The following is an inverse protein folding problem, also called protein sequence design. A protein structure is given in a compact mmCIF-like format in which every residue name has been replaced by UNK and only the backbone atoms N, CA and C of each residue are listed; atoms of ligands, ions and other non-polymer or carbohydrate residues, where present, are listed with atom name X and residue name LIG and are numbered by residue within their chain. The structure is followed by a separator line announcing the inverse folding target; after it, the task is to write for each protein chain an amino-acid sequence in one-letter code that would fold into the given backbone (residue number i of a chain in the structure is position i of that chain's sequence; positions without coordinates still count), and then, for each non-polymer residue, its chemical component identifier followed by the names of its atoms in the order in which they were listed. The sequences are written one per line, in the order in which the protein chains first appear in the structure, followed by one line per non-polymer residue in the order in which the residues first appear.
data_IF_018533688483
#
_entry.id   IF_018533688483
#
_cell.length_a   1.000
_cell.length_b   1.000
_cell.length_c   1.000
_cell.angle_alpha   90.00
_cell.angle_beta   90.00
_cell.angle_gamma   90.00
#
_symmetry.space_group_name_H-M   'P 1'
#
loop_
_entity.id
_entity.type
_entity.pdbx_description
1 polymer ?
#
# COMPACT_ATOMS: atom_id res chain seq x y z
N UNK A 1 22.54 -23.40 -16.33
CA UNK A 1 23.38 -23.39 -14.85
C UNK A 1 22.26 -22.72 -14.14
N UNK A 2 21.85 -23.29 -13.20
CA UNK A 2 20.52 -23.21 -12.60
C UNK A 2 20.91 -22.47 -11.13
N UNK A 3 20.81 -21.45 -10.93
CA UNK A 3 21.74 -20.82 -9.72
C UNK A 3 20.33 -21.51 -8.44
N UNK A 4 21.13 -22.21 -7.73
CA UNK A 4 20.82 -22.37 -6.08
C UNK A 4 20.45 -21.45 -5.67
N UNK A 5 19.03 -20.75 -5.79
CA UNK A 5 18.45 -20.27 -4.83
C UNK A 5 18.65 -21.01 -3.35
N UNK A 6 19.14 -20.64 -2.12
CA UNK A 6 19.22 -21.25 -1.09
C UNK A 6 17.56 -21.23 -0.38
N UNK A 7 17.02 -21.86 -0.92
CA UNK A 7 15.50 -21.83 0.52
C UNK A 7 16.11 -22.05 2.07
N UNK A 8 15.76 -20.94 2.38
CA UNK A 8 16.13 -20.92 3.71
C UNK A 8 14.98 -22.27 3.78
N UNK A 9 14.85 -22.85 5.08
CA UNK A 9 14.30 -23.80 5.23
C UNK A 9 12.95 -23.34 6.10
N UNK A 10 11.58 -24.07 5.60
CA UNK A 10 10.24 -23.25 6.23
C UNK A 10 10.19 -22.85 7.70
N UNK A 11 10.94 -23.44 8.46
CA UNK A 11 10.95 -23.49 10.03
C UNK A 11 12.09 -22.33 10.35
N UNK A 12 13.00 -21.57 9.44
CA UNK A 12 13.97 -20.91 9.30
C UNK A 12 12.95 -19.43 9.09
N UNK A 13 11.93 -19.43 7.76
CA UNK A 13 11.24 -18.36 7.94
C UNK A 13 10.49 -17.93 8.53
N UNK A 14 9.57 -18.82 9.38
CA UNK A 14 8.93 -18.81 10.26
C UNK A 14 8.98 -18.81 11.56
N UNK A 15 10.17 -18.90 12.07
CA UNK A 15 11.08 -19.23 13.28
C UNK A 15 10.65 -17.35 13.93
N UNK A 16 10.82 -16.26 12.96
CA UNK A 16 10.75 -14.66 13.45
C UNK A 16 9.36 -14.20 13.67
N UNK A 17 8.13 -14.97 13.00
CA UNK A 17 6.77 -14.64 12.96
C UNK A 17 6.20 -14.20 14.03
N UNK A 18 6.69 -15.11 15.70
CA UNK A 18 5.75 -14.72 16.87
C UNK A 18 6.70 -13.51 17.22
N UNK A 19 7.60 -13.12 17.01
CA UNK A 19 8.38 -11.95 17.43
C UNK A 19 7.87 -10.74 16.46
N UNK A 20 7.65 -10.99 15.47
CA UNK A 20 7.22 -9.95 14.47
C UNK A 20 5.78 -9.55 14.72
N UNK A 21 5.14 -10.47 15.31
CA UNK A 21 3.73 -9.17 16.18
C UNK A 21 3.88 -8.64 16.92
N UNK A 22 4.68 -9.00 17.91
CA UNK A 22 5.53 -8.48 19.42
C UNK A 22 6.00 -7.06 18.52
N UNK A 23 7.08 -6.96 18.11
CA UNK A 23 8.11 -5.38 17.51
C UNK A 23 7.00 -4.69 16.77
N UNK A 24 6.04 -5.53 16.11
CA UNK A 24 4.61 -4.22 15.31
C UNK A 24 4.27 -3.86 16.19
N UNK A 25 3.30 -4.58 17.37
CA UNK A 25 2.41 -3.46 18.39
C UNK A 25 3.60 -3.21 19.37
N UNK A 26 4.55 -3.29 19.69
CA UNK A 26 5.57 -2.35 20.43
C UNK A 26 5.44 -1.14 19.66
N UNK A 27 5.50 -1.38 18.45
CA UNK A 27 5.76 0.00 17.48
C UNK A 27 4.88 0.62 17.15
N UNK A 28 3.13 0.27 16.99
CA UNK A 28 2.49 0.74 16.85
C UNK A 28 1.49 1.56 18.12
N UNK A 29 2.03 0.89 19.06
CA UNK A 29 1.90 1.28 20.58
C UNK A 29 2.88 2.41 21.63
N UNK A 30 3.63 2.58 20.85
CA UNK A 30 4.60 3.38 21.09
C UNK A 30 5.60 2.98 22.29
N UNK A 31 5.79 1.52 22.61
CA UNK A 31 6.14 1.29 23.62
C UNK A 31 7.89 1.31 23.52
N UNK A 32 8.41 1.80 22.75
CA UNK A 32 10.05 2.34 22.48
C UNK A 32 9.71 3.87 22.91
N UNK A 33 10.19 3.84 23.65
CA UNK A 33 10.83 5.14 24.49
C UNK A 33 11.75 6.12 24.03
N UNK A 34 13.45 4.91 23.21
CA UNK A 34 14.25 5.73 22.88
C UNK A 34 13.83 5.42 21.20
N UNK A 35 14.50 6.88 20.38
CA UNK A 35 14.96 6.67 18.92
C UNK A 35 15.64 5.30 18.52
N UNK A 36 16.56 5.35 19.40
CA UNK A 36 17.65 4.26 19.07
C UNK A 36 16.98 2.69 18.91
N UNK A 37 16.09 2.57 19.83
CA UNK A 37 15.01 1.22 20.48
C UNK A 37 14.35 1.11 19.14
N UNK A 38 13.42 2.21 18.80
CA UNK A 38 12.94 1.96 17.64
C UNK A 38 13.22 1.71 16.40
N UNK A 39 14.32 2.28 16.05
CA UNK A 39 14.94 2.04 14.86
C UNK A 39 15.21 0.94 14.70
N UNK A 40 15.61 -0.46 15.83
CA UNK A 40 16.39 -1.01 15.70
C UNK A 40 15.11 -2.21 15.74
N UNK A 41 14.21 -2.36 16.08
CA UNK A 41 13.00 -2.63 15.99
C UNK A 41 12.35 -2.67 14.58
N UNK A 42 12.36 -1.43 13.77
CA UNK A 42 12.27 -1.39 12.51
C UNK A 42 12.65 -1.90 11.94
N UNK A 43 14.40 -2.38 11.71
CA UNK A 43 15.19 -3.10 11.35
C UNK A 43 14.49 -4.13 11.53
N UNK A 44 14.30 -4.59 12.21
CA UNK A 44 14.42 -6.32 12.55
C UNK A 44 12.80 -6.71 12.12
N UNK A 45 11.90 -5.41 12.14
CA UNK A 45 10.64 -5.98 11.67
C UNK A 45 10.86 -6.44 9.98
N UNK A 46 11.87 -4.93 9.11
CA UNK A 46 12.38 -5.44 7.85
C UNK A 46 12.67 -6.71 7.43
N UNK A 47 13.59 -7.38 8.39
CA UNK A 47 14.43 -8.42 8.41
C UNK A 47 13.84 -9.61 8.46
N UNK A 48 12.83 -9.67 9.60
CA UNK A 48 11.65 -10.75 9.40
C UNK A 48 11.04 -10.83 8.65
N UNK A 49 10.03 -9.76 8.19
CA UNK A 49 9.42 -9.54 6.64
C UNK A 49 10.22 -10.09 5.56
N UNK A 50 11.45 -9.62 5.27
CA UNK A 50 12.56 -10.36 3.78
C UNK A 50 12.09 -11.71 4.07
N UNK A 51 12.39 -12.25 5.39
CA UNK A 51 12.81 -13.77 5.50
C UNK A 51 11.48 -14.68 5.22
N UNK A 52 10.50 -14.02 5.50
CA UNK A 52 9.00 -15.04 5.71
C UNK A 52 8.14 -14.23 3.91
N UNK A 53 8.93 -13.54 3.66
CA UNK A 53 7.55 -13.02 2.22
C UNK A 53 8.01 -14.18 1.30
N UNK A 54 8.67 -14.24 1.02
CA UNK A 54 8.81 -15.66 -0.20
C UNK A 54 7.79 -16.67 0.39
N UNK A 55 7.33 -17.55 1.46
CA UNK A 55 6.70 -18.30 2.10
C UNK A 55 5.39 -17.77 2.16
N UNK A 56 4.98 -16.65 2.06
CA UNK A 56 3.59 -16.38 1.54
C UNK A 56 3.30 -16.07 0.26
N UNK A 57 4.69 -15.22 -0.38
CA UNK A 57 4.63 -15.65 -1.78
C UNK A 57 4.26 -17.02 -2.92
N UNK A 58 4.28 -18.32 -1.96
CA UNK A 58 4.70 -19.66 -2.69
C UNK A 58 2.82 -20.00 -2.40
N UNK A 59 2.31 -18.86 -1.72
CA UNK A 59 0.57 -19.36 -1.63
C UNK A 59 0.95 -19.74 -0.38
N UNK A 60 1.71 -20.12 0.58
CA UNK A 60 1.81 -20.57 2.01
C UNK A 60 1.05 -20.07 2.83
N UNK A 61 0.36 -20.45 3.78
CA UNK A 61 0.00 -19.78 5.26
C UNK A 61 0.03 -20.16 6.25
N UNK A 62 0.15 -19.79 7.31
CA UNK A 62 0.22 -19.44 8.53
C UNK A 62 -0.80 -19.19 9.59
N UNK A 63 -1.28 -19.73 10.80
CA UNK A 63 -2.06 -19.35 12.03
C UNK A 63 -1.46 -18.02 12.66
N UNK A 64 -0.08 -18.27 12.77
CA UNK A 64 0.87 -17.84 14.03
C UNK A 64 0.92 -15.70 13.36
N UNK A 65 0.91 -15.24 12.62
CA UNK A 65 0.84 -14.14 12.15
C UNK A 65 0.42 -13.87 10.21
N UNK A 66 -0.44 -14.13 9.79
CA UNK A 66 -1.73 -14.44 8.83
C UNK A 66 -0.96 -13.41 7.74
N UNK A 67 -1.12 -13.44 6.40
CA UNK A 67 -0.65 -12.75 5.56
C UNK A 67 -1.42 -11.08 5.28
N UNK A 68 -2.77 -11.49 5.95
CA UNK A 68 -3.43 -10.41 6.06
C UNK A 68 -3.63 -9.16 6.70
N UNK A 69 -2.66 -10.26 8.07
CA UNK A 69 -2.51 -8.96 9.35
C UNK A 69 -1.15 -9.01 8.94
N UNK A 70 -0.03 -9.00 8.51
CA UNK A 70 0.73 -8.48 8.48
C UNK A 70 0.89 -7.54 7.38
N UNK A 71 0.18 -7.81 6.25
CA UNK A 71 0.33 -6.21 5.27
C UNK A 71 -0.78 -5.32 5.95
N UNK A 72 -2.02 -5.40 6.88
CA UNK A 72 -2.22 -4.13 7.67
C UNK A 72 -1.60 -3.76 8.58
N UNK A 73 -1.02 -4.75 10.09
CA UNK A 73 0.08 -4.22 10.44
C UNK A 73 1.52 -3.29 9.58
N UNK A 74 1.77 -3.62 8.89
CA UNK A 74 2.48 -2.99 7.63
C UNK A 74 1.96 -1.89 7.10
N UNK A 75 0.85 -1.42 6.60
CA UNK A 75 0.18 -0.32 6.51
C UNK A 75 -0.10 0.66 7.34
N UNK A 76 -0.15 0.20 8.84
CA UNK A 76 -0.12 1.01 9.95
C UNK A 76 0.82 1.79 10.27
N UNK A 77 2.08 0.70 10.43
CA UNK A 77 3.35 1.65 10.60
C UNK A 77 4.30 1.96 9.86
N UNK A 78 3.40 2.10 8.10
CA UNK A 78 3.55 3.12 7.09
C UNK A 78 2.97 4.46 7.19
N UNK A 79 1.44 4.40 7.44
CA UNK A 79 0.56 5.70 7.85
C UNK A 79 1.24 6.51 9.15
N UNK A 80 1.98 5.81 10.60
CA UNK A 80 2.46 6.30 11.30
C UNK A 80 3.60 7.29 11.43
N UNK A 81 4.28 6.49 10.14
CA UNK A 81 5.67 6.81 9.43
C UNK A 81 5.39 8.35 8.89
N UNK A 82 4.61 7.97 7.94
CA UNK A 82 3.63 9.18 7.60
C UNK A 82 3.16 10.58 7.48
N UNK A 83 2.70 10.36 8.97
CA UNK A 83 2.22 11.37 10.20
C UNK A 83 3.37 11.95 10.87
N UNK A 84 4.41 11.27 11.50
CA UNK A 84 5.64 11.43 11.62
C UNK A 84 5.78 12.97 10.45
N UNK A 85 6.56 11.95 9.18
CA UNK A 85 7.08 12.99 8.78
C UNK A 85 6.15 14.39 8.31
N UNK A 86 5.21 14.23 8.24
CA UNK A 86 4.04 15.06 8.13
C UNK A 86 4.41 16.32 9.41
N UNK A 87 4.45 16.51 9.78
CA UNK A 87 4.64 16.42 11.38
C UNK A 87 6.22 17.27 11.50
N UNK A 88 7.27 16.35 11.25
CA UNK A 88 8.66 17.60 11.08
C UNK A 88 8.88 18.06 9.77
N UNK A 89 8.19 18.12 9.03
CA UNK A 89 7.80 18.80 7.57
C UNK A 89 7.25 20.55 8.12
N UNK A 90 6.76 20.51 8.76
CA UNK A 90 5.84 21.47 9.32
C UNK A 90 6.71 21.84 10.57
N UNK A 91 7.78 21.50 11.25
CA UNK A 91 8.64 22.16 11.78
C UNK A 91 9.66 22.65 11.39
N UNK A 92 10.05 22.13 9.94
CA UNK A 92 11.25 22.38 9.00
C UNK A 92 12.17 21.70 9.14
N UNK A 93 12.08 20.19 9.69
CA UNK A 93 13.31 19.23 10.05
C UNK A 93 14.03 18.54 8.73
N UNK A 94 15.30 18.95 8.46
CA UNK A 94 16.21 18.23 7.20
C UNK A 94 16.31 16.59 7.09
N UNK A 95 15.61 16.23 7.91
CA UNK A 95 15.91 14.49 7.61
C UNK A 95 14.76 13.58 7.93
N UNK A 96 14.39 13.00 6.50
CA UNK A 96 13.09 12.36 7.11
C UNK A 96 13.49 10.71 6.33
N UNK A 97 12.30 9.87 7.40
CA UNK A 97 12.99 8.74 7.28
C UNK A 97 11.35 7.82 6.60
N UNK A 98 11.66 6.70 5.78
CA UNK A 98 10.86 6.30 4.36
C UNK A 98 10.88 4.60 5.07
N UNK A 99 11.78 4.65 5.69
CA UNK A 99 12.04 2.74 5.43
C UNK A 99 10.76 1.56 6.16
N UNK A 100 9.78 2.40 6.48
CA UNK A 100 8.49 1.60 6.78
C UNK A 100 7.32 1.51 5.70
N UNK A 101 7.44 3.46 4.95
CA UNK A 101 6.94 3.03 4.00
C UNK A 101 7.22 2.11 2.70
N UNK A 102 8.74 2.11 2.64
CA UNK A 102 9.37 1.70 1.33
C UNK A 102 9.13 0.10 1.81
N UNK A 103 9.26 -0.66 2.87
CA UNK A 103 8.72 -1.81 3.10
C UNK A 103 7.72 -1.77 3.33
N UNK A 104 6.46 -1.67 3.42
CA UNK A 104 5.35 -1.96 2.90
C UNK A 104 4.37 -1.85 1.49
N UNK A 105 5.71 -0.58 0.48
CA UNK A 105 5.36 -0.71 -0.80
C UNK A 105 5.82 -2.11 -1.57
N UNK A 106 7.03 -1.95 -0.97
CA UNK A 106 7.84 -3.52 -1.34
C UNK A 106 7.15 -5.00 -1.56
N UNK A 107 6.51 -4.64 0.06
CA UNK A 107 5.53 -6.18 0.36
C UNK A 107 4.25 -6.16 -0.52
N UNK A 108 3.81 -4.91 -0.71
CA UNK A 108 2.37 -4.89 -1.68
C UNK A 108 2.44 -5.16 -2.73
N UNK A 109 3.54 -4.49 -3.40
CA UNK A 109 4.12 -4.74 -4.48
C UNK A 109 4.30 -6.21 -5.36
N UNK A 110 4.85 -6.61 -4.08
CA UNK A 110 4.97 -8.11 -4.64
C UNK A 110 3.77 -9.41 -4.08
N UNK A 111 3.23 -8.85 -3.20
CA UNK A 111 1.94 -9.42 -2.88
C UNK A 111 0.94 -9.25 -3.86
N UNK A 112 0.42 -7.99 -4.63
CA UNK A 112 -0.37 -7.60 -5.79
C UNK A 112 0.05 -8.57 -6.69
N UNK A 113 1.63 -8.07 -7.35
CA UNK A 113 1.72 -9.11 -8.31
C UNK A 113 1.47 -10.44 -9.11
N UNK A 114 1.25 -10.86 -7.38
CA UNK A 114 0.94 -12.64 -7.15
C UNK A 114 -0.51 -13.09 -7.31
N UNK A 115 -1.36 -11.69 -6.85
CA UNK A 115 -2.88 -12.10 -7.14
C UNK A 115 -3.40 -12.67 -5.56
N UNK A 116 -2.38 -12.72 -4.70
CA UNK A 116 -2.45 -13.20 -2.97
C UNK A 116 -2.98 -12.18 -2.14
N UNK A 117 -3.42 -11.46 -2.25
CA UNK A 117 -3.83 -10.55 -1.11
C UNK A 117 -5.69 -10.59 -1.35
N UNK A 118 -6.23 -11.47 -0.20
CA UNK A 118 -7.82 -11.80 -0.65
C UNK A 118 -8.53 -10.64 0.57
N UNK A 119 -7.80 -9.46 0.60
CA UNK A 119 -8.21 -8.71 1.81
C UNK A 119 -9.40 -7.53 1.58
N UNK A 120 -10.13 -6.77 2.12
CA UNK A 120 -11.16 -5.67 2.43
C UNK A 120 -10.39 -4.81 1.22
N UNK A 121 -11.03 -5.01 0.07
CA UNK A 121 -10.65 -3.56 -0.75
C UNK A 121 -10.62 -1.86 -0.57
N UNK A 122 -11.53 -1.75 0.52
CA UNK A 122 -11.83 -0.83 0.89
C UNK A 122 -10.58 -0.05 1.93
N UNK A 123 -10.05 -0.99 2.86
CA UNK A 123 -8.82 -0.84 3.80
C UNK A 123 -7.25 -0.37 3.29
N UNK A 124 -7.54 -1.20 1.73
CA UNK A 124 -6.36 -0.91 1.25
C UNK A 124 -6.15 0.77 0.18
N UNK A 125 -7.59 0.70 -0.24
CA UNK A 125 -7.62 2.03 -0.93
C UNK A 125 -7.96 3.17 -0.46
N UNK A 126 -8.19 3.35 1.16
CA UNK A 126 -8.25 4.01 2.01
C UNK A 126 -6.59 4.63 2.33
N UNK A 127 -5.91 3.53 2.41
CA UNK A 127 -4.38 3.44 2.44
C UNK A 127 -3.62 4.39 1.63
N UNK A 128 -3.97 3.72 0.16
CA UNK A 128 -3.45 4.58 -0.63
C UNK A 128 -3.35 5.71 -0.89
N UNK A 129 -4.49 6.25 -0.95
CA UNK A 129 -5.60 7.69 -0.87
C UNK A 129 -5.00 8.24 -0.20
N UNK A 130 -4.92 7.61 1.67
CA UNK A 130 -4.76 8.25 2.76
C UNK A 130 -2.78 9.22 2.44
N UNK A 131 -2.54 8.19 2.13
CA UNK A 131 -0.70 8.27 1.89
C UNK A 131 -0.58 9.55 0.61
N UNK A 132 -1.03 9.06 -0.31
CA UNK A 132 -0.61 9.90 -1.66
C UNK A 132 -1.20 11.62 -1.05
N UNK A 133 -2.70 11.77 -0.44
CA UNK A 133 -2.58 12.82 -0.11
C UNK A 133 -1.72 13.56 1.02
N UNK A 134 -1.22 13.18 1.85
CA UNK A 134 0.02 13.30 2.54
C UNK A 134 1.01 14.32 1.79
N UNK A 135 0.92 15.67 2.62
CA UNK A 135 1.58 16.59 2.24
C UNK A 135 3.51 16.33 2.05
N UNK A 136 3.86 15.64 2.39
CA UNK A 136 5.18 14.72 3.02
C UNK A 136 5.27 13.91 1.44
N UNK A 137 4.15 13.12 1.23
CA UNK A 137 4.48 12.59 -0.26
C UNK A 137 4.44 13.38 -1.43
N UNK A 138 3.50 14.25 -1.16
CA UNK A 138 3.75 15.19 -2.81
C UNK A 138 4.56 15.99 -2.93
N UNK A 139 5.25 15.86 -1.84
CA UNK A 139 6.83 16.82 -1.62
C UNK A 139 7.76 15.76 -2.53
N UNK A 140 7.45 14.51 -2.69
CA UNK A 140 8.41 13.55 -2.68
C UNK A 140 8.10 13.18 -3.90
N UNK A 141 8.26 13.01 -5.08
CA UNK A 141 7.61 12.74 -6.35
C UNK A 141 7.76 11.45 -6.89
N UNK A 142 9.32 10.65 -6.15
CA UNK A 142 9.71 8.95 -6.09
C UNK A 142 8.82 8.36 -5.32
N UNK A 143 8.53 8.81 -4.29
CA UNK A 143 7.33 8.33 -3.63
C UNK A 143 6.12 8.01 -4.36
N UNK A 144 5.35 8.97 -4.38
CA UNK A 144 3.95 8.85 -5.45
C UNK A 144 4.37 8.35 -6.53
N UNK A 145 5.31 7.99 -7.44
CA UNK A 145 5.17 7.08 -7.94
C UNK A 145 5.38 5.43 -8.36
N UNK A 146 6.10 5.39 -6.44
CA UNK A 146 5.93 3.64 -5.92
C UNK A 146 4.67 3.65 -5.65
N UNK A 147 4.02 4.30 -4.56
CA UNK A 147 2.66 4.39 -4.78
C UNK A 147 1.81 4.14 -5.60
N UNK A 148 1.75 5.04 -6.82
CA UNK A 148 0.92 4.72 -7.95
C UNK A 148 0.67 3.45 -8.64
N UNK A 149 1.87 3.25 -8.60
CA UNK A 149 2.57 1.86 -9.67
C UNK A 149 2.37 0.65 -8.78
N UNK A 150 2.42 0.56 -7.07
CA UNK A 150 1.81 -0.20 -6.15
C UNK A 150 -0.02 -0.59 -6.11
N UNK A 151 -0.55 0.92 -5.93
CA UNK A 151 -2.17 1.01 -6.39
C UNK A 151 -2.06 0.15 -8.11
N UNK A 152 -1.90 0.60 -9.11
CA UNK A 152 -2.48 0.30 -10.16
C UNK A 152 -2.13 -1.22 -10.21
N UNK A 153 -1.03 -1.98 -9.59
CA UNK A 153 -1.09 -3.48 -9.28
C UNK A 153 -2.21 -3.96 -9.14
N UNK A 154 -2.19 -3.38 -7.52
CA UNK A 154 -3.47 -3.82 -6.59
C UNK A 154 -4.66 -3.77 -7.20
N UNK A 155 -5.14 -2.34 -8.00
CA UNK A 155 -6.52 -2.45 -9.16
C UNK A 155 -6.27 -3.93 -10.01
N UNK A 156 -5.64 -4.21 -10.74
CA UNK A 156 -5.10 -5.45 -11.65
C UNK A 156 -5.56 -6.37 -11.33
N UNK A 157 -5.14 -6.86 -9.81
CA UNK A 157 -5.43 -7.95 -9.31
C UNK A 157 -6.67 -8.39 -8.52
N UNK A 158 -7.50 -7.11 -8.32
CA UNK A 158 -8.66 -7.12 -7.49
C UNK A 158 -9.67 -7.07 -8.52
N UNK A 159 -10.86 -7.29 -8.18
CA UNK A 159 -12.31 -6.71 -9.18
C UNK A 159 -13.01 -6.02 -8.27
N UNK A 160 -13.17 -5.10 -8.85
CA UNK A 160 -13.69 -3.68 -7.83
C UNK A 160 -15.37 -3.85 -7.47
N UNK A 161 -16.23 -4.86 -7.37
CA UNK A 161 -17.20 -5.55 -7.11
C UNK A 161 -18.22 -4.39 -6.42
N UNK A 162 -17.53 -3.35 -5.54
CA UNK A 162 -18.90 -2.65 -5.32
C UNK A 162 -18.79 -1.17 -5.53
N UNK A 163 -19.33 -0.17 -5.66
CA UNK A 163 -19.77 1.03 -6.08
C UNK A 163 -19.68 2.18 -5.06
N UNK A 164 -18.87 1.96 -3.90
CA UNK A 164 -18.53 3.04 -2.74
C UNK A 164 -17.14 3.41 -3.53
N UNK A 165 -16.65 2.29 -3.34
CA UNK A 165 -14.55 2.41 -3.35
C UNK A 165 -14.28 3.19 -4.61
N UNK A 166 -15.10 2.64 -5.66
CA UNK A 166 -14.93 3.02 -7.57
C UNK A 166 -15.06 4.80 -7.11
N UNK A 167 -16.40 5.01 -6.83
CA UNK A 167 -16.47 6.60 -6.54
C UNK A 167 -15.09 7.52 -5.74
N UNK A 168 -15.15 6.89 -4.82
CA UNK A 168 -14.00 7.87 -3.72
C UNK A 168 -12.55 7.63 -4.83
N UNK A 169 -12.44 6.77 -5.28
CA UNK A 169 -10.96 6.63 -6.06
C UNK A 169 -11.26 7.68 -7.17
N UNK A 170 -12.22 7.58 -7.65
CA UNK A 170 -12.24 8.50 -9.17
C UNK A 170 -12.25 9.83 -8.72
N UNK A 171 -12.80 10.31 -7.95
CA UNK A 171 -12.88 11.80 -7.65
C UNK A 171 -11.45 11.95 -6.47
N UNK A 172 -10.69 11.23 -6.25
CA UNK A 172 -9.34 11.42 -5.85
C UNK A 172 -8.39 11.51 -6.91
N UNK A 173 -8.49 10.51 -8.14
CA UNK A 173 -7.91 10.23 -9.77
C UNK A 173 -7.59 11.77 -9.98
N UNK A 174 -9.30 12.20 -10.39
CA UNK A 174 -9.45 13.71 -10.88
C UNK A 174 -8.74 15.00 -10.07
N UNK A 175 -9.07 15.06 -8.68
CA UNK A 175 -8.22 15.72 -8.21
C UNK A 175 -6.98 16.02 -8.05
N UNK A 176 -6.02 14.90 -8.06
CA UNK A 176 -4.89 14.70 -8.15
C UNK A 176 -3.99 14.58 -9.60
N UNK A 177 -4.91 14.42 -10.48
CA UNK A 177 -4.25 14.45 -12.06
C UNK A 177 -3.93 15.90 -12.23
N UNK A 178 -4.49 16.69 -12.35
CA UNK A 178 -3.91 18.35 -12.73
C UNK A 178 -2.48 19.04 -11.78
N UNK A 179 -2.42 17.74 -10.45
CA UNK A 179 -1.35 18.49 -9.88
C UNK A 179 -0.19 17.47 -10.17
N UNK A 180 -0.14 16.96 -10.87
CA UNK A 180 0.80 15.66 -11.21
C UNK A 180 1.40 16.02 -12.69
N UNK A 181 0.14 16.80 -13.79
CA UNK A 181 0.38 16.96 -14.89
C UNK A 181 1.49 17.69 -15.58
N UNK A 182 1.98 18.40 -14.94
CA UNK A 182 3.38 19.37 -15.04
C UNK A 182 4.65 18.54 -14.67
N UNK A 183 4.47 17.48 -14.23
CA UNK A 183 5.99 16.77 -13.28
C UNK A 183 6.36 15.80 -14.35
N UNK A 184 5.98 15.53 -15.23
CA UNK A 184 6.83 14.38 -16.34
C UNK A 184 6.77 12.75 -15.47
N UNK A 185 6.43 12.66 -14.25
CA UNK A 185 6.38 11.64 -13.43
C UNK A 185 5.93 10.42 -13.63
N UNK A 186 6.09 9.38 -13.85
CA UNK A 186 5.30 7.95 -13.60
C UNK A 186 3.87 7.90 -13.00
N UNK A 187 3.74 8.89 -12.33
CA UNK A 187 2.68 8.76 -11.14
C UNK A 187 1.19 9.74 -12.10
N UNK A 188 1.46 10.55 -13.36
CA UNK A 188 0.46 10.74 -13.89
C UNK A 188 -0.01 9.67 -14.89
N UNK A 189 0.56 8.81 -15.68
CA UNK A 189 0.53 7.84 -16.45
C UNK A 189 -0.22 6.40 -15.55
N UNK A 190 0.28 6.74 -14.50
CA UNK A 190 -0.40 5.38 -14.14
C UNK A 190 -1.99 5.88 -13.23
N UNK A 191 -2.12 6.78 -12.82
CA UNK A 191 -3.44 7.46 -12.36
C UNK A 191 -4.49 7.12 -13.36
N UNK A 192 -4.13 7.52 -14.67
CA UNK A 192 -4.85 7.37 -16.04
C UNK A 192 -4.90 6.00 -16.04
N UNK A 193 -4.45 4.81 -16.00
CA UNK A 193 -4.19 3.33 -16.11
C UNK A 193 -5.33 2.77 -14.85
N UNK A 194 -5.14 3.80 -13.72
CA UNK A 194 -6.23 3.32 -12.68
C UNK A 194 -7.75 4.34 -12.82
N UNK A 195 -7.62 5.26 -13.64
CA UNK A 195 -9.15 5.62 -14.20
C UNK A 195 -9.86 5.26 -14.94
N UNK A 196 -8.87 4.20 -16.03
CA UNK A 196 -9.40 3.50 -16.90
C UNK A 196 -10.05 1.83 -16.46
N UNK A 197 -9.06 1.08 -15.03
CA UNK A 197 -9.83 0.46 -14.46
C UNK A 197 -11.22 0.37 -13.29
N UNK A 198 -11.35 1.91 -13.28
CA UNK A 198 -12.21 2.13 -13.02
C UNK A 198 -13.76 2.29 -13.80
N UNK A 199 -13.55 3.07 -14.59
CA UNK A 199 -14.18 3.01 -15.99
C UNK A 199 -14.76 1.51 -16.53
N UNK A 200 -13.61 0.74 -16.82
CA UNK A 200 -13.81 -0.73 -17.20
C UNK A 200 -14.71 -1.37 -16.27
N UNK A 201 -14.36 -1.35 -15.09
CA UNK A 201 -15.44 -2.06 -14.27
C UNK A 201 -17.00 -1.42 -13.82
N UNK A 202 -16.92 -0.07 -14.11
CA UNK A 202 -18.10 0.76 -14.50
C UNK A 202 -18.97 0.15 -15.25
N UNK A 203 -18.28 -0.32 -16.82
CA UNK A 203 -18.35 -0.46 -17.93
C UNK A 203 -18.79 -2.11 -17.98
N UNK A 204 -18.70 -2.83 -17.02
CA UNK A 204 -19.08 -4.33 -16.84
C UNK A 204 -19.84 -4.75 -15.74
N UNK A 205 -20.31 -3.56 -14.97
CA UNK A 205 -21.43 -3.78 -13.62
C UNK A 205 -22.42 -3.10 -14.13
N UNK A 206 -23.63 -3.96 -14.31
CA UNK A 206 -25.14 -3.65 -14.85
C UNK A 206 -25.04 -2.19 -14.24
N UNK A 207 -24.39 -1.38 -13.66
CA UNK A 207 -24.79 -0.06 -13.17
C UNK A 207 -25.09 0.94 -14.87
N UNK A 208 -24.40 0.49 -15.76
CA UNK A 208 -24.81 1.57 -16.98
C UNK A 208 -26.12 1.59 -17.48
N UNK A 209 -27.25 0.25 -17.01
CA UNK A 209 -28.16 -0.14 -17.29
C UNK A 209 -29.26 0.80 -16.70
N UNK A 210 -29.90 1.58 -16.82
CA UNK A 210 -30.92 2.46 -16.07
C UNK A 210 -30.35 3.63 -15.68
N UNK A 211 -31.89 4.54 -15.08
CA UNK A 211 -31.05 5.99 -14.49
C UNK A 211 -30.05 5.76 -13.19
N UNK A 212 -30.25 4.79 -12.37
CA UNK A 212 -28.80 4.37 -11.61
C UNK A 212 -27.51 4.66 -12.25
N UNK A 213 -27.21 4.31 -13.41
CA UNK A 213 -25.89 4.62 -14.86
C UNK A 213 -25.35 6.13 -15.47
N UNK A 214 -26.90 6.88 -15.60
CA UNK A 214 -26.87 8.52 -15.74
C UNK A 214 -26.45 9.26 -14.72
N UNK A 215 -26.84 9.08 -13.20
CA UNK A 215 -26.11 9.58 -11.96
C UNK A 215 -25.07 9.36 -11.54
N UNK A 216 -24.66 8.02 -11.79
CA UNK A 216 -23.32 7.56 -11.87
C UNK A 216 -22.63 8.21 -12.55
N UNK A 217 -22.70 8.20 -13.74
CA UNK A 217 -22.12 9.50 -14.86
C UNK A 217 -21.44 10.71 -14.47
N UNK A 218 -23.23 11.18 -14.02
CA UNK A 218 -23.09 12.65 -13.71
C UNK A 218 -22.61 12.92 -12.78
N UNK A 219 -22.52 12.03 -11.36
CA UNK A 219 -21.26 12.41 -10.48
C UNK A 219 -20.10 12.24 -10.62
N UNK A 220 -19.82 11.46 -11.75
CA UNK A 220 -18.07 11.44 -11.96
C UNK A 220 -17.84 12.68 -13.11
N UNK A 221 -18.46 13.45 -12.94
CA UNK A 221 -18.29 14.33 -14.09
C UNK A 221 -18.46 15.84 -13.53
N UNK A 222 -19.15 15.69 -12.39
CA UNK A 222 -18.76 17.30 -11.41
C UNK A 222 -17.41 17.00 -10.39
#
# INVERSE_FOLDING_TARGET
MFRVESKLSEDHALNGLSQLSKLVKGLLGKEFKKNAEREAAKKDVATIVSNCLHFYISGSTTDIYPLNVLVKDLCSLALLEVEENNQKMKKKASSWKTGSLELTLNVLNKVCGEGILDGDLNDFLKFFITVIEAPFVQSQKWIEDDLTSTLLKFMSATSLTATGPSRELWLFIWHRLPLVLDTTTKSFGNYLRVARYVLKDISKTTMVSGENGSNLIADMVR
#
